data_IF_586207135012
#
_entry.id   IF_586207135012
#
_cell.length_a   1.000
_cell.length_b   1.000
_cell.length_c   1.000
_cell.angle_alpha   90.00
_cell.angle_beta   90.00
_cell.angle_gamma   90.00
#
_symmetry.space_group_name_H-M   'P 1'
#
loop_
_entity.id
_entity.type
_entity.pdbx_description
1 polymer ?
#
# COMPACT_ATOMS: atom_id res chain seq x y z
N UNK A 1 -0.62 19.88 -2.28
CA UNK A 1 -1.00 18.92 -2.35
C UNK A 1 -1.74 18.23 -1.16
N UNK A 2 -2.45 18.05 -0.58
CA UNK A 2 -3.32 17.64 0.88
C UNK A 2 -2.90 15.99 0.54
N UNK A 3 -2.41 15.25 0.85
CA UNK A 3 -2.01 13.69 1.07
C UNK A 3 -3.03 13.27 2.22
N UNK A 4 -4.42 12.45 1.87
CA UNK A 4 -5.35 11.73 3.18
C UNK A 4 -4.77 10.91 3.13
N UNK A 5 -4.29 10.22 4.30
CA UNK A 5 -4.08 9.00 4.64
C UNK A 5 -4.41 7.49 4.63
N UNK A 6 -5.76 8.59 5.69
CA UNK A 6 -7.06 7.65 5.88
C UNK A 6 -7.74 7.34 4.51
N UNK A 7 -8.13 8.02 3.18
CA UNK A 7 -8.69 7.61 1.95
C UNK A 7 -7.77 6.50 1.56
N UNK A 8 -6.51 6.51 0.95
CA UNK A 8 -5.74 5.74 0.93
C UNK A 8 -6.31 4.26 1.81
N UNK A 9 -5.85 4.17 2.64
CA UNK A 9 -5.98 3.15 3.66
C UNK A 9 -7.57 2.35 3.13
N UNK A 10 -8.33 3.18 2.85
CA UNK A 10 -9.91 3.03 2.55
C UNK A 10 -9.52 2.09 1.35
N UNK A 11 -9.14 2.64 0.50
CA UNK A 11 -8.77 2.39 -0.72
C UNK A 11 -8.39 0.45 -1.13
N UNK A 12 -7.40 0.24 -0.04
CA UNK A 12 -6.69 -1.25 0.15
C UNK A 12 -7.99 -2.27 0.41
N UNK A 13 -8.55 -2.61 -0.72
CA UNK A 13 -9.94 -3.99 -1.04
C UNK A 13 -9.05 -4.66 -1.96
N UNK A 14 -8.77 -5.87 -1.66
CA UNK A 14 -7.89 -6.28 -2.87
C UNK A 14 -8.61 -8.20 -3.03
N UNK A 15 -8.72 -8.32 -4.17
CA UNK A 15 -8.82 -9.75 -4.81
C UNK A 15 -8.19 -10.91 -3.91
N UNK A 16 -8.75 -11.96 -4.26
CA UNK A 16 -7.36 -13.35 -3.67
C UNK A 16 -6.19 -12.93 -4.64
N UNK A 17 -6.16 -12.88 -5.76
CA UNK A 17 -5.14 -13.06 -6.78
C UNK A 17 -4.29 -11.88 -6.41
N UNK A 18 -4.52 -10.74 -5.80
CA UNK A 18 -3.36 -9.74 -5.42
C UNK A 18 -2.83 -9.87 -4.50
N UNK A 19 -3.52 -10.75 -3.22
CA UNK A 19 -2.72 -11.35 -1.99
C UNK A 19 -1.28 -12.22 -2.49
N UNK A 20 -2.11 -12.97 -3.66
CA UNK A 20 -1.09 -14.12 -4.00
C UNK A 20 -0.11 -13.15 -4.67
N UNK A 21 -0.11 -12.55 -5.09
CA UNK A 21 0.63 -11.31 -6.20
C UNK A 21 1.31 -11.24 -5.18
N UNK A 22 1.24 -10.78 -4.41
CA UNK A 22 1.86 -9.98 -3.22
C UNK A 22 3.04 -10.63 -2.37
N UNK A 23 2.56 -11.88 -2.29
CA UNK A 23 3.08 -13.04 -1.32
C UNK A 23 4.53 -14.04 -2.52
N UNK A 24 3.61 -13.84 -3.77
CA UNK A 24 5.07 -13.94 -4.58
C UNK A 24 5.87 -12.94 -4.82
N UNK A 25 5.46 -11.51 -4.73
CA UNK A 25 6.81 -10.51 -5.13
C UNK A 25 7.35 -10.57 -3.47
N UNK A 26 6.54 -10.98 -2.80
CA UNK A 26 8.19 -10.67 -1.39
C UNK A 26 8.55 -12.40 -1.29
N UNK A 27 8.39 -13.28 -1.81
CA UNK A 27 8.75 -14.27 -1.59
C UNK A 27 8.40 -15.11 -0.10
N UNK A 28 7.09 -14.85 0.50
CA UNK A 28 6.79 -14.87 1.66
C UNK A 28 5.33 -15.65 1.99
N UNK A 29 5.04 -15.95 2.50
CA UNK A 29 3.57 -16.64 2.72
C UNK A 29 2.64 -15.66 3.75
N UNK A 30 2.62 -14.78 3.53
CA UNK A 30 1.66 -14.11 4.32
C UNK A 30 0.20 -14.44 4.54
N UNK A 31 -0.77 -14.60 5.49
CA UNK A 31 -2.16 -14.26 5.27
C UNK A 31 -2.20 -13.01 4.78
N UNK A 32 -3.66 -12.79 4.72
CA UNK A 32 -4.37 -11.56 4.13
C UNK A 32 -4.16 -10.85 5.11
N UNK A 33 -4.67 -11.17 6.20
CA UNK A 33 -4.42 -9.93 7.49
C UNK A 33 -3.02 -9.61 7.27
N UNK A 34 -2.04 -10.47 7.99
CA UNK A 34 -0.86 -10.06 7.87
C UNK A 34 -0.15 -9.10 6.81
N UNK A 35 -0.77 -9.44 5.85
CA UNK A 35 -0.19 -8.26 4.57
C UNK A 35 -1.40 -6.72 4.69
N UNK A 36 -2.59 -6.97 5.08
CA UNK A 36 -2.97 -5.81 5.23
C UNK A 36 -2.60 -4.96 6.46
N UNK A 37 -2.01 -5.70 7.46
CA UNK A 37 -1.31 -5.48 8.62
C UNK A 37 0.04 -4.02 8.37
N UNK A 38 0.52 -4.83 7.39
CA UNK A 38 1.96 -5.05 6.79
C UNK A 38 1.65 -3.40 6.00
N UNK A 39 0.76 -3.59 5.43
CA UNK A 39 0.51 -2.26 4.05
C UNK A 39 0.17 -1.31 4.99
N UNK A 40 -1.01 -1.31 6.24
CA UNK A 40 -1.17 -0.45 7.07
C UNK A 40 0.50 0.65 7.73
N UNK A 41 0.93 -0.27 8.29
CA UNK A 41 1.97 0.14 9.12
C UNK A 41 3.19 1.27 8.34
N UNK A 42 3.31 0.27 7.14
CA UNK A 42 3.41 1.08 6.20
C UNK A 42 3.29 2.01 6.21
N UNK A 43 1.82 2.50 5.27
CA UNK A 43 0.95 3.71 5.25
C UNK A 43 1.65 4.71 5.88
N UNK A 44 1.15 4.23 7.30
CA UNK A 44 0.82 4.89 8.49
C UNK A 44 2.24 5.47 9.09
N UNK A 45 3.14 4.90 9.02
CA UNK A 45 4.93 5.34 9.45
C UNK A 45 5.37 6.10 7.89
N UNK A 46 5.33 6.17 7.19
CA UNK A 46 5.84 6.54 6.01
C UNK A 46 5.16 8.23 5.69
N UNK A 47 6.85 9.18 5.78
CA UNK A 47 5.89 10.25 5.94
C UNK A 47 5.44 10.60 4.71
N UNK A 48 4.61 11.82 4.73
CA UNK A 48 3.92 12.44 3.86
C UNK A 48 4.23 12.59 2.30
N UNK A 49 5.64 13.41 2.77
CA UNK A 49 6.62 13.88 1.76
C UNK A 49 7.03 12.71 0.99
N UNK A 50 7.23 11.50 0.97
CA UNK A 50 7.11 9.95 -0.06
C UNK A 50 5.85 9.49 -0.39
N UNK A 51 5.08 10.18 -0.16
CA UNK A 51 3.56 9.97 -1.07
C UNK A 51 3.37 10.68 -2.43
N UNK A 52 2.88 10.42 -3.68
CA UNK A 52 2.74 10.97 -4.80
C UNK A 52 1.39 10.56 -5.48
N UNK A 53 0.70 11.33 -6.00
CA UNK A 53 -0.48 11.25 -6.36
C UNK A 53 -0.36 11.24 -7.80
N UNK A 54 -0.37 10.23 -9.04
CA UNK A 54 -0.66 10.63 -10.42
C UNK A 54 -1.51 10.45 -10.62
N UNK A 55 -2.76 11.08 -11.56
CA UNK A 55 -4.15 10.84 -11.98
C UNK A 55 -4.61 10.03 -10.67
N UNK A 56 -5.04 8.22 -11.27
CA UNK A 56 -5.32 7.31 -10.52
C UNK A 56 -4.92 7.20 -9.80
N UNK A 57 -3.43 7.23 -9.31
CA UNK A 57 -2.79 6.01 -8.40
C UNK A 57 -2.36 7.02 -7.34
N UNK A 58 -2.25 6.46 -6.14
CA UNK A 58 -1.46 6.82 -5.23
C UNK A 58 0.02 5.75 -5.30
N UNK A 59 1.02 6.66 -5.17
CA UNK A 59 2.68 5.74 -5.16
C UNK A 59 2.87 6.12 -3.46
N UNK A 60 3.17 5.18 -2.89
CA UNK A 60 3.60 5.61 -1.25
C UNK A 60 5.50 4.83 -1.30
N UNK A 61 6.59 5.23 -0.86
CA UNK A 61 7.63 4.90 -1.21
C UNK A 61 8.27 5.04 0.13
N UNK A 62 8.20 3.49 1.04
CA UNK A 62 8.26 3.40 2.06
C UNK A 62 10.33 2.92 1.91
N UNK A 63 11.50 3.53 2.14
CA UNK A 63 12.47 3.59 2.22
C UNK A 63 13.15 2.52 3.13
N UNK A 64 12.62 2.74 4.34
CA UNK A 64 12.98 1.50 5.70
C UNK A 64 13.21 0.40 5.19
N UNK A 65 11.73 -0.01 4.57
CA UNK A 65 11.38 -1.35 4.17
C UNK A 65 11.75 -1.44 2.69
N UNK A 66 12.21 -1.27 1.98
CA UNK A 66 12.75 -1.14 0.86
C UNK A 66 11.32 -1.10 -0.10
N UNK A 67 9.97 -0.71 0.06
CA UNK A 67 8.45 -1.05 -0.37
C UNK A 67 8.15 0.31 -1.29
N UNK A 68 7.47 0.01 -2.25
CA UNK A 68 7.01 1.02 -3.07
C UNK A 68 5.19 0.39 -3.45
N UNK A 69 4.33 0.93 -2.44
CA UNK A 69 2.91 0.40 -2.24
C UNK A 69 2.02 1.12 -3.96
N UNK A 70 1.67 0.91 -4.46
CA UNK A 70 0.44 1.47 -5.31
C UNK A 70 -0.89 1.40 -4.91
N UNK A 71 -1.78 2.09 -4.80
CA UNK A 71 -3.00 1.72 -4.76
C UNK A 71 -4.02 2.70 -5.54
N UNK A 72 -5.01 2.76 -6.06
CA UNK A 72 -6.07 3.30 -7.11
C UNK A 72 -6.93 4.31 -6.00
N UNK A 73 -6.95 5.51 -6.82
CA UNK A 73 -7.94 6.42 -6.09
C UNK A 73 -9.30 6.06 -6.39
N UNK A 74 -9.68 5.36 -7.42
CA UNK A 74 -11.06 5.10 -7.60
C UNK A 74 -11.91 4.04 -7.85
N UNK A 75 -11.39 3.26 -6.32
CA UNK A 75 -12.21 2.53 -5.20
C UNK A 75 -12.87 3.00 -4.58
#
# INVERSE_FOLDING_TARGET
>A
MIINKIEILNNICYTELVYDRINKKLNSNFTKSEIETMLFDIIKETQKKFFQKNGKNYYVSNIENDIRITVNSYT
#
